data_IF_881402188353
#
_entry.id   IF_881402188353
#
_cell.length_a   1.000
_cell.length_b   1.000
_cell.length_c   1.000
_cell.angle_alpha   90.00
_cell.angle_beta   90.00
_cell.angle_gamma   90.00
#
_symmetry.space_group_name_H-M   'P 1'
#
loop_
_entity.id
_entity.type
_entity.pdbx_description
1 polymer ?
#
# COMPACT_ATOMS: atom_id res chain seq x y z
N UNK A 1 -4.42 26.79 16.81
CA UNK A 1 -4.90 25.23 16.81
C UNK A 1 -3.87 24.64 15.64
N UNK A 2 -3.64 23.51 15.98
CA UNK A 2 -3.14 22.42 15.21
C UNK A 2 -3.74 21.91 14.34
N UNK A 3 -2.98 22.30 12.70
CA UNK A 3 -3.75 22.20 11.66
C UNK A 3 -3.70 20.36 11.57
N UNK A 4 -4.59 19.33 11.59
CA UNK A 4 -4.52 18.14 11.79
C UNK A 4 -4.12 17.82 10.44
N UNK A 5 -3.59 17.06 9.71
CA UNK A 5 -3.52 16.27 8.24
C UNK A 5 -4.46 15.03 8.59
N UNK A 6 -5.40 14.70 7.39
CA UNK A 6 -6.70 13.54 7.06
C UNK A 6 -5.58 12.67 6.18
N UNK A 7 -5.41 11.75 6.51
CA UNK A 7 -5.19 10.65 5.30
C UNK A 7 -6.40 9.30 5.31
N UNK A 8 -6.51 9.36 4.15
CA UNK A 8 -7.38 8.25 3.31
C UNK A 8 -7.16 7.58 3.17
N UNK A 9 -7.35 6.07 3.12
CA UNK A 9 -7.06 4.96 2.22
C UNK A 9 -8.59 5.34 0.95
N UNK A 10 -7.96 5.24 -0.30
CA UNK A 10 -8.99 5.81 -1.10
C UNK A 10 -9.26 4.83 -2.04
N UNK A 11 -8.27 3.79 -2.44
CA UNK A 11 -8.64 2.67 -3.76
C UNK A 11 -7.86 1.86 -2.91
N UNK A 12 -8.21 0.07 -3.48
CA UNK A 12 -7.37 -0.63 -3.56
C UNK A 12 -6.88 -1.82 -4.45
N UNK A 13 -6.16 -2.46 -5.03
CA UNK A 13 -6.55 -3.08 -5.85
C UNK A 13 -5.20 -4.52 -5.73
N UNK A 14 -6.20 -5.67 -6.01
CA UNK A 14 -5.02 -7.06 -5.93
C UNK A 14 -4.36 -7.39 -6.80
N UNK A 15 -3.21 -7.46 -7.02
CA UNK A 15 -2.76 -8.23 -8.28
C UNK A 15 -1.58 -9.35 -8.24
N UNK A 16 -0.79 -10.37 -9.03
CA UNK A 16 -0.06 -11.69 -8.95
C UNK A 16 1.06 -11.32 -8.34
N UNK A 17 2.03 -11.70 -7.79
CA UNK A 17 3.30 -11.47 -7.60
C UNK A 17 4.21 -12.59 -8.97
N UNK A 18 3.79 -11.85 -9.92
CA UNK A 18 4.08 -12.47 -11.39
C UNK A 18 4.98 -11.27 -12.19
N UNK A 19 5.42 -10.25 -11.57
CA UNK A 19 6.57 -8.95 -12.52
C UNK A 19 6.47 -8.02 -11.13
N UNK A 20 7.54 -7.10 -12.13
CA UNK A 20 8.02 -5.84 -11.84
C UNK A 20 6.81 -4.72 -10.69
N UNK A 21 7.34 -3.78 -10.55
CA UNK A 21 6.47 -2.71 -9.86
C UNK A 21 5.20 -2.27 -10.55
N UNK A 22 5.74 -2.37 -11.91
CA UNK A 22 4.90 -1.70 -12.98
C UNK A 22 4.09 -3.10 -14.00
N UNK A 23 4.86 -4.28 -13.94
CA UNK A 23 4.65 -5.29 -14.78
C UNK A 23 3.50 -6.29 -14.26
N UNK A 24 3.63 -6.06 -13.04
CA UNK A 24 2.85 -7.45 -12.32
C UNK A 24 1.03 -7.27 -12.65
N UNK A 25 0.78 -8.43 -13.15
CA UNK A 25 -0.72 -8.54 -13.20
C UNK A 25 -1.82 -8.42 -12.48
N UNK A 26 -2.49 -7.51 -12.47
CA UNK A 26 -4.04 -7.37 -11.93
C UNK A 26 -5.08 -9.01 -11.81
N UNK A 27 -5.15 -8.96 -10.90
CA UNK A 27 -6.46 -9.78 -10.27
C UNK A 27 -7.62 -9.55 -10.77
N UNK A 28 -7.98 -8.16 -10.29
CA UNK A 28 -9.12 -7.94 -10.38
C UNK A 28 -9.08 -6.36 -10.26
N UNK A 29 -10.52 -5.49 -10.19
CA UNK A 29 -10.56 -4.58 -10.85
C UNK A 29 -10.38 -3.42 -9.58
N UNK A 30 -10.10 -2.18 -9.28
CA UNK A 30 -9.82 -1.55 -8.34
C UNK A 30 -10.98 -1.83 -7.15
N UNK A 31 -10.80 -1.88 -6.22
CA UNK A 31 -12.26 -1.32 -5.04
C UNK A 31 -13.01 -2.86 -4.87
N UNK A 32 -12.45 -3.92 -5.35
CA UNK A 32 -12.99 -5.30 -5.98
C UNK A 32 -12.04 -6.86 -5.27
N UNK A 33 -13.09 -7.06 -4.72
CA UNK A 33 -12.22 -8.46 -3.93
C UNK A 33 -12.53 -9.77 -5.08
N UNK A 34 -11.21 -10.22 -4.36
CA UNK A 34 -11.01 -11.39 -5.37
C UNK A 34 -10.36 -12.71 -4.33
N UNK A 35 -10.62 -13.64 -4.81
CA UNK A 35 -10.39 -15.02 -4.38
C UNK A 35 -8.49 -15.22 -4.30
N UNK A 36 -7.86 -15.50 -3.08
CA UNK A 36 -6.74 -15.77 -3.80
C UNK A 36 -6.46 -17.83 -3.02
N UNK A 37 -5.50 -17.64 -3.62
CA UNK A 37 -5.29 -19.63 -3.36
C UNK A 37 -4.02 -20.01 -2.06
N UNK A 38 -4.73 -20.65 -1.58
CA UNK A 38 -3.67 -20.53 -0.24
C UNK A 38 -2.20 -21.30 -1.07
N UNK A 39 -1.31 -20.32 0.44
CA UNK A 39 -0.01 -21.05 -0.08
C UNK A 39 0.51 -19.97 -1.20
N UNK A 40 0.18 -19.05 -1.88
CA UNK A 40 0.31 -18.37 -3.30
C UNK A 40 0.66 -17.09 -3.04
N UNK A 41 1.89 -16.28 -3.26
CA UNK A 41 2.26 -15.26 -2.88
C UNK A 41 0.92 -14.00 -3.95
N UNK A 42 0.57 -13.27 -3.64
CA UNK A 42 -0.23 -11.95 -4.03
C UNK A 42 0.60 -10.70 -3.38
N UNK A 43 -0.44 -9.62 -4.12
CA UNK A 43 0.18 -8.37 -3.78
C UNK A 43 -1.01 -7.59 -3.58
N UNK A 44 -1.27 -7.12 -2.58
CA UNK A 44 -2.29 -5.68 -2.66
C UNK A 44 -1.48 -4.04 -2.43
N UNK A 45 -1.89 -3.33 -3.36
CA UNK A 45 -1.67 -1.98 -3.24
C UNK A 45 -2.70 -1.26 -3.68
N UNK A 46 -2.21 -0.18 -2.23
CA UNK A 46 -3.19 0.63 -1.56
C UNK A 46 -2.95 2.15 -1.98
N UNK A 47 -3.71 2.79 -2.35
CA UNK A 47 -3.65 4.56 -2.50
C UNK A 47 -3.89 5.36 -1.14
N UNK A 48 -3.14 6.53 -0.92
CA UNK A 48 -4.01 7.25 -0.14
C UNK A 48 -3.67 8.46 -0.26
N UNK A 49 -4.92 9.23 0.14
CA UNK A 49 -5.31 10.27 -0.40
C UNK A 49 -4.77 11.50 1.27
N UNK A 50 -4.16 12.92 1.15
CA UNK A 50 -3.83 13.34 2.18
C UNK A 50 -4.75 14.57 1.72
N UNK A 51 -5.36 15.48 2.74
CA UNK A 51 -6.62 16.28 2.79
C UNK A 51 -6.23 17.16 4.03
N UNK A 52 -5.16 17.38 4.78
CA UNK A 52 -4.59 18.20 5.52
C UNK A 52 -4.23 19.64 5.29
N UNK A 53 -3.80 20.45 6.20
CA UNK A 53 -2.69 21.45 5.42
C UNK A 53 -1.69 21.95 5.49
N UNK A 54 -1.09 20.86 6.25
CA UNK A 54 0.14 20.73 6.94
C UNK A 54 1.17 19.53 6.14
N UNK A 55 2.25 20.19 5.62
CA UNK A 55 3.23 18.90 4.98
C UNK A 55 4.16 18.37 5.96
N UNK A 56 3.66 16.75 5.92
CA UNK A 56 4.24 15.76 6.68
C UNK A 56 5.46 14.73 5.84
N UNK A 57 6.55 14.44 6.64
CA UNK A 57 8.05 13.65 5.92
C UNK A 57 8.05 12.92 7.27
N UNK A 58 8.35 11.52 6.14
CA UNK A 58 8.87 10.47 6.73
C UNK A 58 7.40 9.48 7.47
N UNK A 59 6.29 9.61 7.10
CA UNK A 59 5.28 9.14 7.32
C UNK A 59 5.53 7.18 7.17
N UNK A 60 5.29 6.15 8.41
CA UNK A 60 5.14 5.35 8.00
C UNK A 60 3.96 4.25 8.04
N UNK A 61 3.75 3.44 6.96
CA UNK A 61 2.63 2.86 6.95
C UNK A 61 2.64 1.42 7.13
N UNK A 62 1.75 0.89 7.98
CA UNK A 62 1.79 -0.29 8.27
C UNK A 62 0.38 -1.45 8.08
N UNK A 63 0.13 -2.72 7.08
CA UNK A 63 -0.55 -3.21 6.85
C UNK A 63 -1.15 -3.47 8.30
N UNK A 64 -2.82 -4.70 8.16
CA UNK A 64 -3.46 -4.75 9.04
C UNK A 64 -4.63 -5.66 8.42
N UNK A 65 -4.89 -6.53 8.79
CA UNK A 65 -5.80 -7.40 8.72
C UNK A 65 -7.17 -7.67 10.20
N UNK A 66 -8.09 -8.23 8.71
CA UNK A 66 -9.24 -8.66 9.96
C UNK A 66 -9.68 -10.15 9.69
N UNK A 67 -10.03 -10.69 9.90
CA UNK A 67 -10.44 -12.27 9.99
C UNK A 67 -11.57 -12.30 10.39
N UNK A 68 -12.65 -12.67 9.39
CA UNK A 68 -13.95 -12.79 9.38
C UNK A 68 -14.82 -11.83 10.35
N UNK A 69 -14.76 -10.38 10.08
CA UNK A 69 -14.89 -9.33 10.70
C UNK A 69 -14.06 -9.01 12.16
N UNK A 70 -13.47 -9.86 12.74
CA UNK A 70 -12.42 -9.62 14.00
C UNK A 70 -11.86 -8.24 13.54
N UNK A 71 -11.20 -7.91 15.44
CA UNK A 71 -10.41 -6.86 15.09
C UNK A 71 -9.18 -6.72 14.60
N UNK A 72 -8.95 -5.60 13.98
CA UNK A 72 -7.72 -5.84 13.04
C UNK A 72 -6.27 -6.24 13.68
N UNK A 73 -5.31 -6.75 13.15
CA UNK A 73 -4.20 -7.41 13.62
C UNK A 73 -3.51 -7.02 12.44
N UNK A 74 -1.88 -6.59 13.03
CA UNK A 74 -1.08 -6.18 12.35
C UNK A 74 -0.05 -7.70 11.64
N UNK A 75 -0.22 -6.70 9.82
CA UNK A 75 0.55 -8.19 9.46
C UNK A 75 2.11 -8.28 9.82
N UNK A 76 2.71 -9.93 9.69
CA UNK A 76 4.05 -9.99 10.25
C UNK A 76 5.04 -11.05 9.75
N UNK A 77 5.98 -11.49 9.64
CA UNK A 77 6.51 -12.59 8.87
C UNK A 77 5.84 -13.76 9.48
N UNK A 78 4.49 -14.10 10.53
CA UNK A 78 4.05 -15.10 11.03
C UNK A 78 2.76 -15.16 11.40
N UNK A 79 2.19 -14.02 10.69
CA UNK A 79 0.59 -13.86 11.18
C UNK A 79 -0.16 -14.83 10.36
N UNK A 80 -1.76 -15.11 10.30
CA UNK A 80 -2.10 -15.96 9.22
C UNK A 80 -2.57 -15.20 8.00
N UNK A 81 -2.25 -13.67 7.65
CA UNK A 81 -2.05 -13.47 6.73
C UNK A 81 -0.74 -12.80 6.99
N UNK A 82 0.61 -13.33 5.88
CA UNK A 82 1.63 -12.89 6.53
C UNK A 82 2.68 -12.28 5.33
N UNK A 83 3.89 -11.58 5.55
CA UNK A 83 4.32 -10.73 4.39
C UNK A 83 5.10 -12.70 3.62
N UNK A 84 5.67 -11.96 2.52
CA UNK A 84 6.09 -13.03 1.57
C UNK A 84 7.03 -12.29 0.60
N UNK A 85 8.43 -13.19 0.85
CA UNK A 85 9.49 -12.57 -0.07
C UNK A 85 8.93 -12.80 -1.26
N UNK A 86 9.59 -11.47 -2.08
CA UNK A 86 9.31 -11.78 -3.77
C UNK A 86 10.30 -11.75 -4.18
N UNK A 87 10.53 -12.62 -5.50
CA UNK A 87 11.70 -12.55 -6.44
C UNK A 87 11.58 -11.33 -7.58
N UNK A 88 10.52 -10.85 -7.24
CA UNK A 88 10.12 -10.05 -8.72
C UNK A 88 10.33 -8.61 -8.48
N UNK A 89 10.67 -7.51 -7.06
CA UNK A 89 11.00 -6.50 -6.54
C UNK A 89 11.75 -6.40 -5.48
N UNK A 90 12.70 -5.37 -5.10
CA UNK A 90 13.53 -5.66 -4.03
C UNK A 90 12.54 -4.91 -2.64
N UNK A 91 12.69 -5.65 -1.70
CA UNK A 91 12.27 -4.64 -0.06
C UNK A 91 12.57 -3.34 -0.23
N UNK A 92 11.75 -2.23 -0.28
CA UNK A 92 11.71 -0.61 -0.13
C UNK A 92 11.88 -0.29 -1.27
N UNK A 93 11.62 -1.13 -2.42
CA UNK A 93 11.79 -0.10 -3.79
C UNK A 93 10.21 1.29 -4.22
N UNK A 94 10.66 1.47 -4.68
CA UNK A 94 9.75 2.94 -4.87
C UNK A 94 8.25 2.36 -5.92
N UNK A 95 7.26 3.31 -5.50
CA UNK A 95 5.63 3.27 -5.93
C UNK A 95 5.67 4.12 -6.87
N UNK A 96 4.86 3.68 -8.08
CA UNK A 96 4.33 4.81 -9.05
C UNK A 96 3.18 4.48 -9.00
N UNK A 97 2.56 5.77 -9.19
CA UNK A 97 1.33 5.84 -9.81
C UNK A 97 0.38 5.14 -10.94
N UNK A 98 -0.16 4.09 -10.18
CA UNK A 98 -0.61 2.98 -10.87
C UNK A 98 -2.14 2.90 -10.85
N UNK A 99 -2.87 3.25 -9.79
CA UNK A 99 -4.32 3.01 -9.39
C UNK A 99 -5.07 4.45 -9.85
N UNK A 100 -6.08 4.47 -9.98
CA UNK A 100 -6.63 5.74 -10.34
C UNK A 100 -7.08 6.57 -9.34
N UNK A 101 -6.42 7.76 -9.86
CA UNK A 101 -6.62 9.22 -9.37
C UNK A 101 -7.53 10.25 -8.82
N UNK A 102 -8.74 9.56 -8.00
CA UNK A 102 -9.95 10.13 -8.16
C UNK A 102 -10.03 11.11 -6.86
N UNK A 103 -8.53 10.40 -5.72
CA UNK A 103 -8.98 11.83 -4.29
C UNK A 103 -7.60 12.69 -4.44
N UNK A 104 -6.72 12.96 -4.76
CA UNK A 104 -5.72 13.64 -4.89
C UNK A 104 -5.50 14.46 -6.06
N UNK A 105 -4.81 15.55 -6.20
CA UNK A 105 -4.12 16.48 -7.26
C UNK A 105 -2.97 15.76 -7.36
N UNK A 106 -2.06 15.56 -6.50
CA UNK A 106 -0.88 15.01 -7.25
C UNK A 106 0.18 13.74 -6.54
N UNK A 107 0.38 13.26 -7.34
CA UNK A 107 1.27 11.96 -6.44
C UNK A 107 2.47 11.83 -6.48
N UNK A 108 2.85 11.64 -4.78
CA UNK A 108 4.50 11.51 -4.47
C UNK A 108 4.32 10.42 -5.03
N UNK A 109 5.87 10.34 -5.57
CA UNK A 109 6.54 8.83 -5.46
C UNK A 109 7.18 8.39 -3.58
N UNK A 110 6.39 7.26 -3.38
CA UNK A 110 6.46 6.53 -2.18
C UNK A 110 7.93 6.03 -1.77
N UNK A 111 9.13 6.38 -2.09
CA UNK A 111 10.15 5.99 -2.04
C UNK A 111 10.22 4.90 -0.66
N UNK A 112 10.37 3.78 -0.85
CA UNK A 112 10.36 2.70 -0.01
C UNK A 112 8.76 2.17 0.43
N UNK A 113 8.09 2.74 -0.84
CA UNK A 113 6.71 1.67 -1.05
C UNK A 113 6.19 0.73 -1.09
N UNK A 114 7.14 -0.33 -1.59
CA UNK A 114 7.02 -1.69 -1.85
C UNK A 114 7.41 -2.48 -0.53
N UNK A 115 6.93 -3.05 -0.13
CA UNK A 115 7.45 -4.20 1.19
C UNK A 115 6.98 -5.92 0.56
N UNK A 116 7.75 -6.63 1.17
CA UNK A 116 7.57 -8.16 1.17
C UNK A 116 8.27 -8.29 2.37
N UNK A 117 9.00 -8.03 3.58
CA UNK A 117 9.23 -8.14 5.07
C UNK A 117 8.39 -7.68 5.72
N UNK A 118 9.28 -7.47 7.31
CA UNK A 118 8.77 -6.88 8.57
C UNK A 118 9.21 -5.46 8.08
N UNK A 119 7.86 -4.63 8.63
CA UNK A 119 8.49 -3.05 8.87
C UNK A 119 7.30 -2.41 7.79
N UNK A 120 7.08 -0.96 7.91
CA UNK A 120 6.43 -0.12 7.21
C UNK A 120 6.81 0.24 6.30
N UNK A 121 6.00 0.31 5.10
CA UNK A 121 5.93 1.23 3.98
C UNK A 121 6.58 2.80 4.38
N UNK A 122 7.18 3.42 3.99
CA UNK A 122 7.80 4.84 4.32
C UNK A 122 7.88 5.72 3.27
N UNK A 123 7.15 6.98 3.44
CA UNK A 123 6.45 7.60 2.57
C UNK A 123 7.84 9.03 2.70
N UNK A 124 8.70 9.18 2.22
CA UNK A 124 10.00 9.77 2.45
C UNK A 124 9.66 11.52 1.53
N UNK A 125 8.35 11.27 0.84
CA UNK A 125 8.46 12.74 0.36
C UNK A 125 7.37 13.73 1.40
N UNK A 126 7.17 15.11 0.79
CA UNK A 126 6.35 15.73 1.59
C UNK A 126 4.92 15.14 1.60
N UNK A 127 3.90 15.28 2.21
CA UNK A 127 2.91 14.85 1.58
C UNK A 127 1.69 16.26 1.89
N UNK A 128 1.30 17.03 1.23
CA UNK A 128 0.04 18.15 2.03
C UNK A 128 -0.68 18.17 1.10
N UNK A 129 -1.99 18.72 1.69
CA UNK A 129 -2.99 19.24 1.07
C UNK A 129 -2.95 18.67 -0.63
N UNK A 130 -3.84 17.55 -1.09
CA UNK A 130 -3.94 17.21 -2.15
C UNK A 130 -3.33 16.17 -2.68
N UNK A 131 -2.07 16.08 -1.67
CA UNK A 131 -1.32 15.05 -2.58
C UNK A 131 -1.68 13.63 -2.20
N UNK A 132 -1.37 12.36 -2.62
CA UNK A 132 -1.19 10.87 -3.03
C UNK A 132 -0.27 10.44 -3.36
N UNK A 133 -0.10 9.04 -2.61
CA UNK A 133 0.41 8.23 -2.93
C UNK A 133 0.23 6.74 -2.66
N UNK A 134 0.96 5.52 -3.14
CA UNK A 134 0.75 4.36 -3.06
C UNK A 134 1.69 3.60 -2.05
N UNK A 135 0.99 2.38 -2.02
CA UNK A 135 1.75 1.47 -1.21
C UNK A 135 1.34 0.22 -1.44
N UNK A 136 2.42 -0.81 -1.90
CA UNK A 136 2.15 -2.21 -2.22
C UNK A 136 3.22 -2.84 -1.28
N UNK A 137 2.12 -3.89 -0.62
CA UNK A 137 2.41 -5.30 0.34
C UNK A 137 2.41 -7.18 -0.55
N UNK A 138 3.79 -7.45 -1.01
CA UNK A 138 4.19 -9.09 -0.41
C UNK A 138 3.24 -9.50 0.40
N UNK A 139 2.30 -10.72 0.01
CA UNK A 139 1.59 -11.53 0.82
C UNK A 139 1.79 -13.03 0.69
#
# INVERSE_FOLDING_TARGET
>A
MPKGNFYTQVTYRFRSDDGSETAASWLAAENTDTTIALDTNFRIRIAVASSGLDTWTNLVWNLYYSLNGSSYTAVTASSPVKFSASSNFADGADTTNQLTKESYLNFITNNNGMKETTGGATNSGNAGAGDGFETEWCL
#
